data_IF_946943194648
#
_entry.id   IF_946943194648
#
_cell.length_a   1.000
_cell.length_b   1.000
_cell.length_c   1.000
_cell.angle_alpha   90.00
_cell.angle_beta   90.00
_cell.angle_gamma   90.00
#
_symmetry.space_group_name_H-M   'P 1'
#
loop_
_entity.id
_entity.type
_entity.pdbx_description
1 polymer ?
#
# COMPACT_ATOMS: atom_id res chain seq x y z
N UNK A 1 9.71 -5.90 0.60
CA UNK A 1 8.64 -5.54 1.48
C UNK A 1 8.00 -6.78 2.14
N UNK A 2 7.88 -6.64 3.44
CA UNK A 2 7.14 -7.29 4.06
C UNK A 2 5.31 -8.26 3.94
N UNK A 3 5.21 -9.20 3.44
CA UNK A 3 4.29 -10.04 2.56
C UNK A 3 3.53 -10.63 3.41
N UNK A 4 2.01 -10.90 3.55
CA UNK A 4 1.29 -11.57 4.45
C UNK A 4 1.75 -13.36 4.18
N UNK A 5 2.19 -13.81 3.47
CA UNK A 5 3.52 -15.08 3.04
C UNK A 5 4.30 -14.54 4.29
N UNK A 6 5.15 -13.67 4.40
CA UNK A 6 6.07 -13.61 5.06
C UNK A 6 5.56 -13.82 6.85
N UNK A 7 4.39 -13.13 6.84
CA UNK A 7 3.90 -13.53 8.45
C UNK A 7 3.12 -14.49 8.35
N UNK A 8 2.86 -15.16 7.32
CA UNK A 8 2.62 -16.63 7.77
C UNK A 8 3.64 -17.60 8.27
N UNK A 9 4.76 -17.50 7.50
CA UNK A 9 6.58 -18.03 7.80
C UNK A 9 6.57 -17.79 9.12
N UNK A 10 6.93 -16.24 9.57
CA UNK A 10 6.60 -16.08 11.17
C UNK A 10 6.07 -16.57 12.23
N UNK A 11 4.56 -16.53 11.76
CA UNK A 11 3.50 -17.36 12.70
C UNK A 11 3.87 -18.60 12.71
N UNK A 12 4.16 -19.54 11.93
CA UNK A 12 4.56 -20.90 11.91
C UNK A 12 5.98 -20.67 12.92
N UNK A 13 6.77 -20.04 12.94
CA UNK A 13 8.38 -20.06 13.45
C UNK A 13 8.09 -19.44 14.96
N UNK A 14 7.13 -18.56 15.14
CA UNK A 14 6.47 -18.04 16.41
C UNK A 14 5.89 -19.26 16.92
N UNK A 15 5.20 -19.93 16.70
CA UNK A 15 3.82 -20.94 17.23
C UNK A 15 5.06 -21.87 17.19
N UNK A 16 5.89 -22.22 16.69
CA UNK A 16 6.44 -23.28 17.32
C UNK A 16 8.06 -23.21 18.70
N UNK A 17 8.43 -21.99 18.33
CA UNK A 17 8.63 -21.41 19.55
C UNK A 17 7.95 -20.87 20.96
N UNK A 18 6.58 -20.68 20.82
CA UNK A 18 5.22 -20.54 21.43
C UNK A 18 5.22 -22.07 22.11
N UNK A 19 5.22 -23.51 21.67
CA UNK A 19 5.12 -24.81 22.22
C UNK A 19 6.42 -25.01 23.06
N UNK A 20 7.39 -24.85 22.42
CA UNK A 20 8.97 -24.90 23.11
C UNK A 20 8.68 -24.28 24.52
N UNK A 21 8.46 -23.01 24.25
CA UNK A 21 8.41 -22.56 25.94
C UNK A 21 7.34 -22.57 26.66
N UNK A 22 6.13 -23.27 26.21
CA UNK A 22 4.67 -24.11 26.98
C UNK A 22 5.55 -25.20 27.51
N UNK A 23 6.42 -25.64 26.71
CA UNK A 23 6.80 -27.54 27.08
C UNK A 23 7.51 -27.23 27.95
N UNK A 24 8.59 -26.29 28.10
CA UNK A 24 10.14 -25.82 29.19
C UNK A 24 8.92 -25.05 29.96
N UNK A 25 7.90 -24.37 30.48
CA UNK A 25 7.33 -24.14 31.28
C UNK A 25 6.54 -25.73 32.15
N UNK A 26 6.45 -26.21 31.58
CA UNK A 26 5.77 -27.69 31.90
C UNK A 26 6.96 -28.30 32.93
N UNK A 27 8.19 -28.16 32.06
CA UNK A 27 9.30 -29.24 32.61
C UNK A 27 9.96 -27.88 33.84
N UNK A 28 9.88 -27.20 33.64
CA UNK A 28 10.58 -26.04 34.73
C UNK A 28 9.69 -26.24 36.18
N UNK A 29 8.14 -26.36 35.86
CA UNK A 29 7.30 -26.85 36.97
C UNK A 29 7.34 -28.13 37.32
N UNK A 30 7.41 -29.38 37.17
CA UNK A 30 8.22 -30.65 37.35
C UNK A 30 9.20 -30.56 38.19
N UNK A 31 10.60 -30.24 37.64
CA UNK A 31 11.45 -30.05 38.13
C UNK A 31 11.82 -28.99 39.16
N UNK A 32 10.80 -28.16 39.31
CA UNK A 32 10.79 -27.18 40.52
C UNK A 32 12.30 -26.14 40.41
N UNK A 33 11.88 -25.71 38.92
CA UNK A 33 12.98 -24.80 38.72
C UNK A 33 12.45 -23.26 39.55
N UNK A 34 13.31 -22.24 39.83
CA UNK A 34 13.63 -21.24 40.56
C UNK A 34 12.67 -19.62 38.94
N UNK A 35 13.11 -20.21 37.75
CA UNK A 35 12.27 -19.44 36.94
C UNK A 35 11.19 -20.21 36.26
N UNK A 36 10.29 -20.79 36.91
CA UNK A 36 9.23 -21.16 36.12
C UNK A 36 8.31 -20.79 36.12
N UNK A 37 8.05 -19.05 37.02
CA UNK A 37 6.34 -18.37 36.49
C UNK A 37 7.59 -17.27 35.85
N UNK A 38 8.19 -17.09 35.53
CA UNK A 38 9.12 -16.46 34.34
C UNK A 38 8.95 -16.71 32.69
N UNK A 39 9.14 -18.19 32.52
CA UNK A 39 8.93 -19.09 31.69
C UNK A 39 7.26 -18.80 31.19
N UNK A 40 5.98 -18.93 32.19
CA UNK A 40 4.90 -18.52 32.00
C UNK A 40 4.43 -17.52 31.57
N UNK A 41 5.17 -16.46 31.73
CA UNK A 41 5.12 -14.91 31.60
C UNK A 41 5.79 -14.64 30.25
N UNK A 42 6.85 -15.51 29.97
CA UNK A 42 7.51 -15.69 28.64
C UNK A 42 6.09 -16.23 27.05
N UNK A 43 6.08 -17.80 28.06
CA UNK A 43 4.68 -18.35 27.24
C UNK A 43 3.65 -17.23 26.90
N UNK A 44 3.33 -16.93 27.29
CA UNK A 44 2.00 -16.43 27.66
C UNK A 44 2.35 -14.98 26.54
N UNK A 45 3.12 -14.28 26.63
CA UNK A 45 4.16 -12.91 25.76
C UNK A 45 4.45 -13.78 23.97
N UNK A 46 4.67 -15.23 24.11
CA UNK A 46 5.25 -15.49 22.87
C UNK A 46 3.48 -15.96 22.27
N UNK A 47 2.44 -16.41 23.01
CA UNK A 47 1.00 -16.56 22.53
C UNK A 47 0.46 -15.41 21.46
N UNK A 48 0.27 -14.16 22.42
CA UNK A 48 -0.02 -12.74 22.24
C UNK A 48 1.04 -12.40 20.57
N UNK A 49 2.38 -12.56 20.38
CA UNK A 49 2.92 -12.20 19.55
C UNK A 49 2.38 -13.44 18.62
N UNK A 50 2.44 -14.58 18.95
CA UNK A 50 2.00 -15.40 17.63
C UNK A 50 0.48 -15.40 16.79
N UNK A 51 -0.43 -14.83 18.13
CA UNK A 51 -1.75 -14.37 17.34
C UNK A 51 -1.51 -12.82 16.51
N UNK A 52 -0.98 -12.14 17.07
CA UNK A 52 -0.29 -10.76 16.10
C UNK A 52 0.11 -11.27 14.95
N UNK A 53 1.13 -11.90 14.69
CA UNK A 53 2.07 -12.17 13.36
C UNK A 53 0.24 -13.35 12.65
N UNK A 54 -0.16 -13.84 13.14
CA UNK A 54 -1.07 -15.07 12.67
C UNK A 54 -2.33 -13.90 12.16
N UNK A 55 -2.71 -13.08 12.78
CA UNK A 55 -3.64 -11.75 12.04
C UNK A 55 -2.83 -10.86 11.26
N UNK A 56 -2.22 -10.58 11.31
CA UNK A 56 -1.19 -9.86 10.11
C UNK A 56 -0.69 -10.75 8.81
N UNK A 57 -1.23 -11.93 8.46
CA UNK A 57 -1.20 -12.87 7.53
C UNK A 57 -2.18 -13.10 6.76
N UNK A 58 -3.37 -13.03 7.64
CA UNK A 58 -4.78 -13.03 7.34
C UNK A 58 -4.96 -11.41 6.26
N UNK A 59 -4.66 -10.32 6.44
CA UNK A 59 -5.05 -9.15 5.72
C UNK A 59 -3.98 -8.52 5.01
N UNK A 60 -3.43 -8.10 3.66
CA UNK A 60 -2.76 -7.52 2.46
C UNK A 60 -2.69 -6.15 3.50
N UNK A 61 -1.32 -6.18 4.17
CA UNK A 61 -0.61 -5.25 3.93
C UNK A 61 0.00 -4.21 3.15
N UNK A 62 0.10 -5.16 2.02
CA UNK A 62 1.09 -5.00 0.61
C UNK A 62 -0.24 -4.23 -0.11
N UNK A 63 0.56 -3.04 -0.29
CA UNK A 63 -0.18 -2.32 -2.00
C UNK A 63 -0.28 -3.16 -3.53
N UNK A 64 -1.25 -2.94 -3.91
CA UNK A 64 -1.26 -3.40 -5.23
C UNK A 64 -0.07 -2.90 -5.80
N UNK A 65 0.64 -4.00 -6.63
CA UNK A 65 2.22 -3.69 -6.93
C UNK A 65 1.76 -3.98 -8.68
N UNK A 66 1.43 -3.29 -9.47
CA UNK A 66 1.23 -3.17 -11.17
C UNK A 66 2.46 -3.25 -11.42
N UNK A 67 2.60 -4.01 -12.38
CA UNK A 67 4.10 -4.29 -13.08
C UNK A 67 4.19 -2.75 -14.21
N UNK A 68 5.69 -2.33 -14.07
CA UNK A 68 5.48 -0.91 -14.76
C UNK A 68 5.46 0.25 -14.40
N UNK A 69 4.33 0.34 -12.97
CA UNK A 69 3.94 1.20 -12.54
C UNK A 69 5.42 2.09 -11.65
N UNK A 70 5.11 2.99 -11.85
CA UNK A 70 6.46 4.11 -11.13
C UNK A 70 6.31 4.50 -9.85
N UNK A 71 7.47 5.07 -8.96
CA UNK A 71 6.82 5.70 -7.85
C UNK A 71 6.36 7.07 -7.79
N UNK A 72 5.20 7.40 -6.93
CA UNK A 72 4.40 8.71 -7.03
C UNK A 72 4.24 8.86 -5.50
N UNK A 73 3.74 10.10 -5.63
CA UNK A 73 3.82 10.91 -4.29
C UNK A 73 2.17 11.15 -4.14
N UNK A 74 1.61 11.19 -3.26
CA UNK A 74 0.26 12.06 -3.18
C UNK A 74 0.33 13.17 -2.81
N UNK A 75 -0.26 14.20 -3.12
CA UNK A 75 -0.07 15.67 -3.21
C UNK A 75 -1.23 16.15 -2.94
N UNK A 76 -2.18 15.50 -3.17
CA UNK A 76 -4.19 16.19 -2.28
C UNK A 76 -5.32 15.19 -2.43
N UNK A 77 -5.46 15.11 -1.48
CA UNK A 77 -6.42 14.32 -1.66
C UNK A 77 -8.23 15.31 -0.52
N UNK A 78 -9.52 14.99 -1.16
CA UNK A 78 -9.94 15.39 -0.66
C UNK A 78 -10.99 14.54 0.37
N UNK A 79 -9.89 13.21 0.61
CA UNK A 79 -10.89 12.28 1.21
C UNK A 79 -12.37 11.88 0.70
N UNK A 80 -12.34 11.69 -0.64
CA UNK A 80 -13.94 11.80 -1.26
C UNK A 80 -13.30 11.01 -2.79
N UNK A 81 -14.25 11.94 -3.59
CA UNK A 81 -14.04 11.74 -5.01
C UNK A 81 -12.58 11.94 -6.41
N UNK A 82 -11.68 12.58 -4.91
CA UNK A 82 -10.55 13.49 -6.08
C UNK A 82 -8.94 13.42 -5.09
N UNK A 83 -8.14 12.58 -5.73
CA UNK A 83 -6.93 11.85 -5.45
C UNK A 83 -6.02 12.98 -6.62
N UNK A 84 -4.86 13.78 -6.17
CA UNK A 84 -4.23 14.08 -6.71
C UNK A 84 -2.24 13.77 -6.44
N UNK A 85 -1.86 12.77 -7.73
CA UNK A 85 -0.51 12.47 -7.51
C UNK A 85 0.40 12.79 -7.97
N UNK A 86 2.10 12.95 -7.57
CA UNK A 86 2.72 13.98 -8.26
C UNK A 86 3.58 12.46 -9.15
N UNK A 87 4.52 12.51 -9.82
CA UNK A 87 4.79 11.62 -10.71
C UNK A 87 6.13 12.16 -11.77
N UNK A 88 7.24 11.87 -11.85
CA UNK A 88 8.27 12.52 -12.50
C UNK A 88 8.35 12.58 -14.06
N UNK A 89 8.91 13.62 -14.35
CA UNK A 89 8.44 14.06 -15.91
C UNK A 89 9.21 13.39 -16.75
N UNK A 90 9.82 12.43 -16.55
CA UNK A 90 10.80 11.15 -17.65
C UNK A 90 9.83 10.42 -17.51
N UNK A 91 8.32 10.29 -17.23
CA UNK A 91 7.49 8.51 -17.64
C UNK A 91 7.04 8.70 -18.35
N UNK A 92 7.07 7.61 -19.04
CA UNK A 92 6.37 7.00 -20.45
C UNK A 92 4.55 6.72 -20.23
N UNK A 93 3.91 7.20 -21.33
CA UNK A 93 2.33 7.10 -21.71
C UNK A 93 2.00 5.51 -20.98
N UNK A 94 2.89 4.29 -21.11
CA UNK A 94 2.35 2.95 -20.74
C UNK A 94 2.97 2.88 -19.12
N UNK A 95 3.67 3.45 -18.87
CA UNK A 95 4.57 3.70 -17.21
C UNK A 95 3.21 4.75 -16.44
N UNK A 96 2.59 5.54 -17.31
CA UNK A 96 1.97 6.34 -16.96
C UNK A 96 0.27 5.65 -16.74
N UNK A 97 0.10 4.78 -17.26
CA UNK A 97 -0.93 3.85 -17.22
C UNK A 97 -1.00 2.93 -16.20
N UNK A 98 -0.01 2.47 -16.12
CA UNK A 98 0.21 1.35 -15.19
C UNK A 98 0.47 1.97 -13.20
N UNK A 99 0.83 2.99 -13.75
CA UNK A 99 1.10 4.17 -12.68
C UNK A 99 -0.49 4.49 -11.44
N UNK A 100 -0.55 4.60 -13.02
CA UNK A 100 -2.45 5.38 -12.94
C UNK A 100 -3.17 3.96 -12.17
N UNK A 101 -3.60 2.91 -12.66
CA UNK A 101 -4.20 1.98 -12.00
C UNK A 101 -4.00 1.43 -10.84
N UNK A 102 -2.46 1.23 -10.28
CA UNK A 102 -1.74 1.37 -9.46
C UNK A 102 -2.14 2.23 -8.20
N UNK A 103 -2.16 3.79 -8.65
CA UNK A 103 -2.44 4.75 -7.49
C UNK A 103 -4.33 4.54 -7.70
N UNK A 104 -5.04 4.34 -8.21
CA UNK A 104 -6.61 4.29 -7.90
C UNK A 104 -6.51 2.90 -6.99
N UNK A 105 -5.91 1.84 -7.07
CA UNK A 105 -5.97 0.53 -6.36
C UNK A 105 -5.42 1.16 -4.37
N UNK A 106 -4.16 2.07 -5.00
CA UNK A 106 -3.92 2.01 -3.27
C UNK A 106 -4.34 3.33 -2.57
N UNK A 107 -4.98 4.15 -3.54
CA UNK A 107 -5.80 5.59 -2.72
C UNK A 107 -7.37 5.05 -2.77
N UNK A 108 -7.43 3.71 -3.27
CA UNK A 108 -9.28 3.69 -2.89
C UNK A 108 -9.43 3.81 -1.66
N UNK A 109 -10.63 4.83 -0.93
CA UNK A 109 -11.30 5.20 0.11
C UNK A 109 -12.51 5.14 -0.28
N UNK A 110 -13.36 4.87 0.64
CA UNK A 110 -14.83 5.44 0.35
C UNK A 110 -15.29 6.60 0.34
N UNK A 111 -14.38 7.27 1.03
CA UNK A 111 -14.46 9.00 1.53
C UNK A 111 -15.49 8.63 2.87
N UNK A 112 -15.22 9.99 3.97
CA UNK A 112 -15.97 10.26 4.99
C UNK A 112 -16.80 10.97 4.10
N UNK A 113 -16.85 11.47 3.20
CA UNK A 113 -17.51 12.77 2.31
C UNK A 113 -18.62 11.84 0.65
N UNK A 114 -18.28 10.46 0.76
CA UNK A 114 -18.59 10.21 -0.30
C UNK A 114 -20.49 9.86 -0.40
N UNK A 115 -20.83 11.08 -1.01
CA UNK A 115 -22.32 10.96 -1.52
C UNK A 115 -22.68 10.02 -2.07
N UNK A 116 -23.84 9.12 -2.10
CA UNK A 116 -24.09 8.25 -2.81
C UNK A 116 -24.38 8.69 -4.62
N UNK A 117 -24.58 9.73 -4.79
CA UNK A 117 -24.22 10.38 -6.04
C UNK A 117 -22.91 10.23 -7.11
N UNK A 118 -22.36 10.34 -6.40
CA UNK A 118 -20.60 10.50 -6.51
C UNK A 118 -20.06 9.61 -6.16
N UNK A 119 -19.71 8.52 -6.75
CA UNK A 119 -19.51 6.75 -6.83
C UNK A 119 -18.07 7.05 -7.41
N UNK A 120 -17.72 7.46 -7.85
CA UNK A 120 -16.67 7.68 -8.72
C UNK A 120 -15.00 8.32 -7.79
N UNK A 121 -13.97 7.47 -8.03
CA UNK A 121 -12.84 7.81 -7.51
C UNK A 121 -12.03 8.40 -8.93
N UNK A 122 -11.64 9.80 -8.42
CA UNK A 122 -10.89 10.28 -9.78
C UNK A 122 -9.14 10.67 -9.11
N UNK A 123 -8.17 9.43 -9.46
CA UNK A 123 -7.13 10.19 -9.35
C UNK A 123 -6.66 10.82 -10.48
N UNK A 124 -5.64 12.14 -10.17
CA UNK A 124 -5.24 12.64 -11.03
C UNK A 124 -3.64 12.66 -11.19
N UNK A 125 -2.72 12.65 -12.31
CA UNK A 125 -1.74 12.48 -12.66
C UNK A 125 -0.91 13.80 -13.12
N UNK A 126 -0.20 14.61 -12.11
CA UNK A 126 0.73 15.57 -12.30
C UNK A 126 2.03 15.27 -12.13
N UNK A 127 2.85 16.05 -13.31
CA UNK A 127 4.21 16.34 -12.59
C UNK A 127 4.27 18.11 -12.67
N UNK A 128 5.86 18.97 -12.02
CA UNK A 128 6.04 19.67 -12.38
C UNK A 128 7.46 20.00 -13.76
N UNK A 129 7.50 20.81 -14.48
CA UNK A 129 7.90 21.01 -15.49
C UNK A 129 8.55 22.47 -15.27
N UNK A 130 9.84 22.80 -15.62
CA UNK A 130 10.42 24.40 -15.32
C UNK A 130 10.81 24.78 -16.46
N UNK A 131 10.31 25.44 -17.53
CA UNK A 131 10.37 26.39 -18.65
C UNK A 131 11.70 26.88 -18.88
N UNK A 132 11.57 27.47 -17.76
CA UNK A 132 12.27 28.67 -17.52
C UNK A 132 12.96 28.83 -16.20
N UNK A 133 14.04 29.56 -15.53
CA UNK A 133 14.76 29.60 -14.73
C UNK A 133 14.17 30.40 -14.17
N UNK A 134 13.61 29.63 -12.42
CA UNK A 134 12.52 30.58 -11.52
C UNK A 134 11.28 30.09 -11.83
N UNK A 135 10.87 29.79 -13.17
CA UNK A 135 9.30 29.57 -13.31
C UNK A 135 9.26 27.88 -13.14
N UNK A 136 8.32 27.53 -12.24
CA UNK A 136 7.51 26.48 -12.17
C UNK A 136 6.15 26.29 -12.82
N UNK A 137 5.53 25.09 -13.82
CA UNK A 137 4.31 24.96 -13.86
C UNK A 137 3.79 23.30 -13.68
N UNK A 138 2.54 22.94 -12.65
CA UNK A 138 2.32 22.08 -12.56
C UNK A 138 1.39 21.29 -14.03
N UNK A 139 1.66 20.02 -14.88
CA UNK A 139 1.02 19.56 -16.03
C UNK A 139 0.56 18.58 -15.59
N UNK A 140 -0.70 18.10 -15.63
CA UNK A 140 -1.31 16.69 -15.31
C UNK A 140 -1.18 16.42 -16.61
N UNK A 141 -0.63 14.96 -16.39
CA UNK A 141 -0.64 14.24 -17.85
C UNK A 141 -1.57 12.87 -17.83
N UNK A 142 -2.49 12.59 -17.25
CA UNK A 142 -3.44 11.92 -17.13
C UNK A 142 -4.55 11.61 -15.96
N UNK A 143 -5.24 10.82 -16.30
CA UNK A 143 -6.29 10.69 -15.16
C UNK A 143 -7.32 9.20 -14.70
N UNK A 144 -7.13 8.83 -13.91
CA UNK A 144 -7.94 7.10 -13.83
C UNK A 144 -9.78 7.71 -13.05
N UNK A 145 -10.45 7.07 -13.42
CA UNK A 145 -11.73 6.63 -12.86
C UNK A 145 -11.99 5.48 -12.28
N UNK A 146 -12.28 5.02 -11.27
CA UNK A 146 -12.78 3.81 -10.33
C UNK A 146 -14.18 4.23 -9.97
N UNK A 147 -14.69 2.92 -9.82
CA UNK A 147 -16.03 2.89 -8.71
C UNK A 147 -15.51 2.90 -7.25
N UNK A 148 -16.34 3.78 -6.83
CA UNK A 148 -16.03 3.44 -5.00
C UNK A 148 -16.95 2.37 -4.66
N UNK A 149 -18.01 1.93 -5.54
CA UNK A 149 -18.93 0.77 -5.07
C UNK A 149 -19.06 -0.66 -5.26
N UNK A 150 -17.76 -0.42 -5.66
CA UNK A 150 -17.22 -2.53 -6.26
C UNK A 150 -15.55 -2.08 -6.25
N UNK A 151 -15.39 -2.80 -4.98
CA UNK A 151 -13.54 -3.30 -4.72
C UNK A 151 -13.11 -3.71 -5.89
N UNK A 152 -13.44 -4.82 -6.37
CA UNK A 152 -13.00 -6.01 -6.97
C UNK A 152 -13.48 -5.76 -8.80
N UNK A 153 -14.66 -5.52 -8.63
CA UNK A 153 -15.18 -5.34 -10.66
C UNK A 153 -15.60 -3.62 -11.07
N UNK A 154 -14.92 -3.11 -10.61
CA UNK A 154 -14.88 -1.77 -11.15
C UNK A 154 -13.51 -1.95 -12.56
N UNK A 155 -14.29 -1.30 -13.38
CA UNK A 155 -13.78 -1.45 -14.84
C UNK A 155 -12.81 0.13 -14.04
N UNK A 156 -11.83 0.26 -14.52
CA UNK A 156 -10.81 1.53 -14.11
C UNK A 156 -11.10 2.68 -16.16
N UNK A 157 -11.07 3.54 -15.83
CA UNK A 157 -11.08 4.55 -17.20
C UNK A 157 -9.89 4.75 -16.75
N UNK A 158 -8.70 4.52 -17.38
CA UNK A 158 -7.82 5.37 -17.72
C UNK A 158 -7.35 6.04 -18.98
N UNK A 159 -7.40 7.58 -18.41
CA UNK A 159 -6.97 8.74 -19.45
C UNK A 159 -5.66 9.41 -19.77
N UNK A 160 -4.98 9.14 -20.70
CA UNK A 160 -3.91 9.29 -20.84
C UNK A 160 -3.97 11.19 -21.56
N UNK A 161 -3.24 12.65 -21.30
CA UNK A 161 -3.25 13.34 -22.39
C UNK A 161 -1.96 13.56 -22.99
N UNK A 162 -1.83 12.99 -24.36
CA UNK A 162 -0.52 12.82 -25.22
C UNK A 162 -0.36 14.36 -25.44
N UNK A 163 -0.97 15.50 -26.01
CA UNK A 163 -0.23 16.74 -25.86
C UNK A 163 0.07 17.47 -24.52
N UNK A 164 -0.01 16.88 -23.53
CA UNK A 164 0.99 17.07 -22.11
C UNK A 164 2.37 16.75 -22.46
N UNK A 165 2.28 15.67 -22.74
CA UNK A 165 3.70 14.40 -22.66
C UNK A 165 4.18 15.63 -23.90
N UNK A 166 3.87 16.30 -25.05
CA UNK A 166 4.76 17.23 -25.67
C UNK A 166 5.31 18.46 -24.83
N UNK A 167 5.02 18.33 -24.43
CA UNK A 167 5.83 19.47 -23.07
C UNK A 167 6.79 18.71 -21.44
N UNK A 168 7.05 17.74 -22.16
CA UNK A 168 7.30 16.92 -21.07
C UNK A 168 9.06 17.59 -21.98
N UNK A 169 10.18 17.88 -20.98
CA UNK A 169 11.72 18.03 -20.89
C UNK A 169 12.23 16.67 -21.71
N UNK A 170 12.81 16.46 -22.94
CA UNK A 170 13.23 15.15 -23.47
C UNK A 170 14.12 14.89 -22.50
N UNK A 171 14.44 13.63 -23.01
CA UNK A 171 15.52 12.64 -22.13
C UNK A 171 16.66 13.42 -22.43
N UNK A 172 18.01 14.05 -22.17
CA UNK A 172 18.86 14.11 -22.57
C UNK A 172 19.61 12.82 -22.27
N UNK A 173 20.52 12.55 -24.05
CA UNK A 173 20.99 11.42 -24.47
C UNK A 173 22.08 11.11 -23.44
#
# INVERSE_FOLDING_TARGET
MLTTANFLQYTQWSGIATLVFAALAVLAFILKWGIRFRLVGTTGFMLVLTGGLFALSLAPLSRTVIPGAVRFSLVYDNGATQAVIAISPEISPTQLDATLRQAASNLYSYGRLGTRQDNQLTVRARTIIHPEPGISVPVYLGQVKRSLVSRENSEMTVEIYPDKFAQLPKPTA
#
